data_IF_593858852903
#
_entry.id   IF_593858852903
#
_cell.length_a   1.000
_cell.length_b   1.000
_cell.length_c   1.000
_cell.angle_alpha   90.00
_cell.angle_beta   90.00
_cell.angle_gamma   90.00
#
_symmetry.space_group_name_H-M   'P 1'
#
loop_
_entity.id
_entity.type
_entity.pdbx_description
1 polymer ?
#
# COMPACT_ATOMS: atom_id res chain seq x y z
N UNK A 1 -12.86 -11.51 12.40
CA UNK A 1 -11.29 -12.70 12.38
C UNK A 1 -10.36 -12.84 13.53
N UNK A 2 -10.33 -11.67 14.45
CA UNK A 2 -9.65 -11.60 15.50
C UNK A 2 -9.74 -13.02 16.79
N UNK A 3 -11.40 -13.32 16.69
CA UNK A 3 -11.25 -14.31 18.42
C UNK A 3 -10.91 -16.00 17.78
N UNK A 4 -10.84 -16.25 16.28
CA UNK A 4 -11.05 -17.84 16.10
C UNK A 4 -9.06 -17.74 16.25
N UNK A 5 -8.53 -17.31 16.06
CA UNK A 5 -6.67 -16.57 15.54
C UNK A 5 -6.34 -16.75 17.47
N UNK A 6 -6.58 -16.18 17.90
CA UNK A 6 -6.50 -15.93 19.78
C UNK A 6 -6.25 -17.40 20.39
N UNK A 7 -6.77 -18.87 20.01
CA UNK A 7 -6.32 -20.11 20.95
C UNK A 7 -5.57 -20.44 19.96
N UNK A 8 -5.44 -20.40 18.66
CA UNK A 8 -3.84 -20.73 17.77
C UNK A 8 -2.91 -19.78 18.20
N UNK A 9 -2.61 -18.36 18.66
CA UNK A 9 -1.62 -17.73 19.30
C UNK A 9 -1.24 -18.01 20.47
N UNK A 10 -1.99 -18.88 21.62
CA UNK A 10 -1.39 -19.18 22.90
C UNK A 10 -1.05 -20.26 22.67
N UNK A 11 -1.28 -21.61 21.97
CA UNK A 11 -0.81 -22.71 21.77
C UNK A 11 0.56 -22.73 21.26
N UNK A 12 0.93 -21.55 20.30
CA UNK A 12 2.06 -21.68 19.26
C UNK A 12 2.96 -20.84 19.90
N UNK A 13 2.70 -19.81 20.76
CA UNK A 13 3.85 -19.74 22.12
C UNK A 13 4.26 -20.38 23.21
N UNK A 14 3.34 -21.23 23.56
CA UNK A 14 3.83 -22.74 24.67
C UNK A 14 4.14 -23.11 23.89
N UNK A 15 3.92 -23.72 22.48
CA UNK A 15 4.73 -24.98 22.19
C UNK A 15 5.83 -24.33 21.24
N UNK A 16 5.28 -23.71 19.77
CA UNK A 16 6.27 -23.54 18.58
C UNK A 16 7.50 -22.52 19.08
N UNK A 17 6.94 -21.19 19.93
CA UNK A 17 7.91 -20.25 19.53
C UNK A 17 8.74 -20.46 21.09
N UNK A 18 8.77 -21.26 21.79
CA UNK A 18 8.64 -20.92 23.46
C UNK A 18 10.72 -20.59 23.51
N UNK A 19 11.63 -21.02 22.00
CA UNK A 19 12.64 -20.85 21.74
C UNK A 19 13.07 -19.47 20.69
N UNK A 20 11.88 -18.59 20.17
CA UNK A 20 11.92 -18.33 19.24
C UNK A 20 11.70 -16.99 19.77
N UNK A 21 12.81 -16.22 19.54
CA UNK A 21 12.76 -14.45 20.28
C UNK A 21 13.00 -13.58 19.31
N UNK A 22 11.83 -12.89 19.05
CA UNK A 22 12.15 -11.61 18.36
C UNK A 22 12.75 -10.74 19.42
N UNK A 23 14.08 -10.48 18.54
CA UNK A 23 15.00 -9.95 19.21
C UNK A 23 14.63 -7.99 18.71
N UNK A 24 14.95 -6.94 19.74
CA UNK A 24 15.06 -5.44 18.97
C UNK A 24 16.19 -5.29 17.48
N UNK A 25 16.92 -6.29 17.46
CA UNK A 25 18.05 -6.69 16.30
C UNK A 25 17.15 -6.56 14.98
N UNK A 26 16.35 -7.76 15.34
CA UNK A 26 15.27 -8.45 14.35
C UNK A 26 14.62 -7.61 14.12
N UNK A 27 13.68 -6.80 14.71
CA UNK A 27 13.03 -5.65 14.65
C UNK A 27 13.22 -4.25 14.14
N UNK A 28 14.52 -3.57 14.03
CA UNK A 28 15.37 -3.02 13.37
C UNK A 28 15.77 -3.82 11.61
N UNK A 29 16.49 -4.44 12.03
CA UNK A 29 16.72 -5.40 10.51
C UNK A 29 15.16 -5.27 9.83
N UNK A 30 14.02 -5.91 10.14
CA UNK A 30 13.01 -5.53 9.30
C UNK A 30 12.63 -4.33 8.93
N UNK A 31 12.41 -3.53 10.16
CA UNK A 31 12.80 -1.90 10.07
C UNK A 31 12.68 -1.52 8.77
N UNK A 32 14.06 -1.55 8.76
CA UNK A 32 15.30 -0.94 7.57
C UNK A 32 14.87 -1.43 6.52
N UNK A 33 13.96 -2.86 5.92
CA UNK A 33 14.13 -4.08 4.98
C UNK A 33 12.64 -3.24 4.29
N UNK A 34 11.77 -2.52 4.79
CA UNK A 34 10.60 -1.64 4.78
C UNK A 34 11.09 -0.39 3.91
N UNK A 35 10.83 -0.55 2.98
CA UNK A 35 10.98 0.24 1.98
C UNK A 35 9.79 1.12 2.00
N UNK A 36 9.96 2.82 2.32
CA UNK A 36 8.86 3.62 2.59
C UNK A 36 8.67 3.65 1.20
N UNK A 37 7.94 2.93 0.28
CA UNK A 37 7.18 3.14 -0.61
C UNK A 37 5.79 3.75 -0.30
N UNK A 38 4.71 4.76 -0.88
CA UNK A 38 4.23 5.47 -0.57
C UNK A 38 3.14 4.59 -1.76
N UNK A 39 2.79 3.19 -1.09
CA UNK A 39 1.94 2.22 -1.77
C UNK A 39 0.44 2.93 -2.09
N UNK A 40 0.07 3.69 -0.89
CA UNK A 40 -1.13 4.86 -0.99
C UNK A 40 -1.27 5.43 -2.34
N UNK A 41 -0.40 5.85 -2.75
CA UNK A 41 -0.09 6.68 -3.92
C UNK A 41 0.01 6.12 -5.29
N UNK A 42 0.00 5.06 -4.99
CA UNK A 42 0.19 4.12 -6.63
C UNK A 42 -1.26 3.38 -6.58
N UNK A 43 -1.87 2.87 -5.63
CA UNK A 43 -3.41 2.18 -4.98
C UNK A 43 -4.63 2.95 -5.01
N UNK A 44 -4.47 4.05 -5.21
CA UNK A 44 -5.58 5.20 -4.97
C UNK A 44 -5.94 5.02 -6.60
N UNK A 45 -4.86 5.83 -7.79
CA UNK A 45 -5.12 5.69 -9.07
C UNK A 45 -6.07 4.33 -9.61
N UNK A 46 -5.40 3.38 -8.83
CA UNK A 46 -5.84 2.09 -9.18
C UNK A 46 -7.86 2.16 -9.32
N UNK A 47 -7.86 2.48 -7.93
CA UNK A 47 -9.63 2.17 -7.19
C UNK A 47 -10.25 3.68 -7.67
N UNK A 48 -9.68 4.28 -8.74
CA UNK A 48 -11.13 5.13 -10.03
C UNK A 48 -12.31 4.01 -10.10
N UNK A 49 -12.30 3.06 -10.19
CA UNK A 49 -13.48 2.08 -10.45
C UNK A 49 -12.62 0.75 -8.92
N UNK A 50 -13.90 0.29 -8.18
CA UNK A 50 -13.86 -1.10 -7.32
C UNK A 50 -13.46 -1.65 -7.82
N UNK A 51 -12.10 -2.61 -6.89
CA UNK A 51 -11.38 -3.46 -7.05
C UNK A 51 -11.26 -4.50 -6.12
N UNK A 52 -11.18 -5.74 -6.35
CA UNK A 52 -10.46 -6.54 -5.17
C UNK A 52 -8.92 -6.46 -4.77
N UNK A 53 -8.54 -7.02 -3.84
CA UNK A 53 -7.21 -6.98 -3.18
C UNK A 53 -6.32 -7.82 -4.62
N UNK A 54 -6.75 -8.72 -5.02
CA UNK A 54 -6.28 -9.42 -5.97
C UNK A 54 -6.24 -8.65 -7.69
N UNK A 55 -6.94 -7.87 -7.93
CA UNK A 55 -6.82 -7.44 -9.22
C UNK A 55 -5.76 -6.43 -8.78
N UNK A 56 -5.49 -5.70 -7.88
CA UNK A 56 -4.44 -4.51 -7.59
C UNK A 56 -3.22 -5.01 -7.66
N UNK A 57 -3.27 -6.51 -6.88
CA UNK A 57 -1.97 -6.99 -6.73
C UNK A 57 -1.73 -7.49 -8.35
N UNK A 58 -2.75 -7.60 -9.60
CA UNK A 58 -2.28 -8.41 -10.53
C UNK A 58 -1.18 -6.72 -11.57
N UNK A 59 -2.64 -5.94 -11.19
CA UNK A 59 -1.87 -4.20 -12.50
C UNK A 59 -1.00 -4.12 -11.61
N UNK A 60 -0.66 -4.47 -9.84
CA UNK A 60 0.89 -3.64 -9.57
C UNK A 60 1.85 -4.54 -9.98
N UNK A 61 1.65 -6.04 -10.18
CA UNK A 61 2.71 -7.20 -11.08
C UNK A 61 2.96 -6.56 -12.61
N UNK A 62 2.20 -6.43 -13.42
CA UNK A 62 2.15 -5.96 -14.59
C UNK A 62 2.47 -4.32 -15.26
N UNK A 63 2.70 -3.68 -13.41
CA UNK A 63 3.52 -2.68 -13.80
C UNK A 63 4.96 -2.52 -13.46
N UNK A 64 5.63 -4.29 -12.99
CA UNK A 64 7.00 -4.23 -12.92
C UNK A 64 7.59 -3.41 -11.34
N UNK A 65 6.29 -3.45 -10.64
CA UNK A 65 6.91 -2.81 -9.23
C UNK A 65 7.39 -3.78 -8.68
N UNK A 66 9.08 -4.19 -8.57
CA UNK A 66 9.55 -5.23 -8.06
C UNK A 66 9.27 -5.56 -6.42
N UNK A 67 9.50 -4.44 -6.11
CA UNK A 67 9.39 -4.04 -4.31
C UNK A 67 7.78 -4.65 -4.04
N UNK A 68 6.77 -4.81 -4.95
CA UNK A 68 5.24 -5.37 -4.40
C UNK A 68 5.39 -6.69 -4.95
N UNK A 69 6.08 -7.40 -6.03
CA UNK A 69 6.52 -8.29 -6.09
C UNK A 69 7.08 -9.74 -5.02
N UNK A 70 7.91 -8.61 -4.62
CA UNK A 70 8.66 -9.32 -2.84
C UNK A 70 7.25 -9.45 -1.94
N UNK A 71 6.51 -8.54 -1.60
CA UNK A 71 5.60 -8.03 -0.96
C UNK A 71 4.57 -7.84 -0.78
N UNK A 72 3.87 -8.69 -1.39
CA UNK A 72 2.23 -8.88 -1.28
C UNK A 72 1.51 -8.22 -0.38
N UNK A 73 1.65 -9.06 1.00
CA UNK A 73 1.50 -8.77 1.90
C UNK A 73 1.04 -6.98 2.62
N UNK A 74 2.08 -6.08 1.52
CA UNK A 74 1.84 -4.92 1.61
C UNK A 74 0.88 -4.37 1.53
N UNK A 75 0.46 -4.75 0.16
CA UNK A 75 -0.65 -4.22 -0.56
C UNK A 75 -2.05 -4.22 0.49
N UNK A 76 -2.08 -5.99 0.59
CA UNK A 76 -3.21 -5.87 2.13
C UNK A 76 -3.68 -4.90 2.97
N UNK A 77 -1.75 -5.10 3.85
CA UNK A 77 -2.03 -4.11 5.04
C UNK A 77 -2.45 -2.70 4.86
N UNK A 78 -1.96 -2.17 3.85
CA UNK A 78 -2.29 -0.69 3.42
C UNK A 78 -3.29 -0.83 2.99
N UNK A 79 -3.90 -1.44 2.32
CA UNK A 79 -5.67 -1.43 1.94
C UNK A 79 -6.08 -0.91 3.62
N UNK A 80 -6.07 -1.86 4.39
CA UNK A 80 -6.68 -2.28 5.54
C UNK A 80 -5.99 -0.67 6.31
N UNK A 81 -4.96 -0.44 6.75
CA UNK A 81 -5.09 0.90 7.13
C UNK A 81 -5.58 2.31 6.41
N UNK A 82 -5.84 2.16 4.89
CA UNK A 82 -6.78 3.38 4.11
C UNK A 82 -7.98 3.15 5.08
N UNK A 83 -8.53 2.10 4.58
CA UNK A 83 -9.80 1.44 5.16
C UNK A 83 -10.16 1.79 6.84
N UNK A 84 -9.18 1.79 8.10
CA UNK A 84 -9.45 1.67 8.72
C UNK A 84 -9.25 4.05 9.18
N UNK A 85 -8.61 4.48 8.43
CA UNK A 85 -8.30 5.92 8.20
C UNK A 85 -9.53 6.64 7.50
N UNK A 86 -10.64 5.97 6.93
CA UNK A 86 -12.11 5.75 6.32
C UNK A 86 -11.45 6.92 4.41
N UNK A 87 -10.20 6.33 3.98
CA UNK A 87 -9.53 6.54 2.65
C UNK A 87 -10.86 5.41 1.68
N UNK A 88 -10.30 4.52 2.69
CA UNK A 88 -11.26 3.30 1.27
C UNK A 88 -12.56 2.61 1.90
N UNK A 89 -13.51 2.51 1.30
CA UNK A 89 -14.49 1.20 1.95
C UNK A 89 -14.57 0.33 1.58
N UNK A 90 -15.23 -0.45 1.95
CA UNK A 90 -15.01 -1.66 1.10
C UNK A 90 -16.75 -2.39 1.48
N UNK A 91 -16.78 -3.83 0.77
CA UNK A 91 -17.81 -4.63 0.70
C UNK A 91 -17.31 -5.95 0.33
N UNK A 92 -17.85 -7.08 0.62
CA UNK A 92 -18.05 -8.37 0.39
C UNK A 92 -19.11 -8.33 -0.78
N UNK A 93 -18.18 -9.22 -2.13
CA UNK A 93 -19.34 -9.81 -2.96
C UNK A 93 -20.21 -11.39 -2.43
N UNK A 94 -20.68 -11.62 -3.07
CA UNK A 94 -21.65 -13.03 -2.95
C UNK A 94 -20.74 -14.07 -2.95
N UNK A 95 -19.91 -13.70 -3.99
CA UNK A 95 -18.53 -15.08 -4.55
C UNK A 95 -17.71 -14.61 -2.91
N UNK A 96 -17.86 -13.84 -1.90
CA UNK A 96 -16.83 -13.93 -1.19
C UNK A 96 -15.57 -13.04 -1.02
N UNK A 97 -15.70 -12.20 -2.28
CA UNK A 97 -14.64 -11.40 -2.73
C UNK A 97 -14.51 -10.03 -1.80
N UNK A 98 -13.66 -9.56 -1.38
CA UNK A 98 -13.68 -8.39 -0.79
C UNK A 98 -13.08 -7.56 -1.65
N UNK A 99 -14.46 -6.30 -2.21
CA UNK A 99 -14.50 -4.97 -2.80
C UNK A 99 -13.50 -3.97 -2.27
N UNK A 100 -12.51 -3.24 -2.61
CA UNK A 100 -12.47 -1.40 -2.17
C UNK A 100 -12.74 -0.74 -3.19
N UNK A 101 -13.04 0.39 -2.15
CA UNK A 101 -13.31 1.84 -3.46
C UNK A 101 -13.20 2.95 -2.63
N UNK A 102 -12.50 3.92 -3.60
CA UNK A 102 -12.19 5.18 -2.71
C UNK A 102 -13.57 6.20 -2.37
N UNK A 103 -13.18 6.41 -1.00
CA UNK A 103 -13.93 7.31 -0.35
C UNK A 103 -13.68 8.81 -0.97
N UNK A 104 -15.11 9.74 -0.80
CA UNK A 104 -15.64 11.07 -1.07
C UNK A 104 -13.65 11.75 -0.60
N UNK A 105 -13.37 11.46 0.86
CA UNK A 105 -12.04 11.53 1.65
C UNK A 105 -11.00 11.35 0.53
N UNK A 106 -10.55 10.00 0.58
CA UNK A 106 -9.72 9.07 -0.55
C UNK A 106 -9.40 10.33 -1.92
N UNK A 107 -10.92 10.44 -2.20
CA UNK A 107 -10.50 10.98 -3.69
C UNK A 107 -10.26 12.65 -3.87
N UNK A 108 -10.63 13.48 -2.58
CA UNK A 108 -9.96 14.19 -2.32
C UNK A 108 -8.74 14.70 -2.51
N UNK A 109 -7.79 13.89 -1.87
CA UNK A 109 -6.62 13.36 -1.17
C UNK A 109 -5.50 12.72 -2.64
N UNK A 110 -6.21 11.93 -3.55
CA UNK A 110 -5.54 11.35 -5.03
C UNK A 110 -5.86 12.80 -5.51
N UNK A 111 -6.62 13.83 -5.26
CA UNK A 111 -6.66 15.09 -6.44
C UNK A 111 -5.31 16.13 -6.13
N UNK A 112 -5.84 16.14 -4.85
CA UNK A 112 -4.46 17.30 -4.47
C UNK A 112 -2.91 16.52 -4.56
N UNK A 113 -2.92 14.83 -4.53
CA UNK A 113 -1.64 14.30 -5.33
C UNK A 113 -1.50 14.68 -6.29
N UNK A 114 -2.28 14.83 -7.24
CA UNK A 114 -2.36 14.47 -8.99
C UNK A 114 -1.63 16.24 -9.19
N UNK A 115 -2.53 17.39 -8.57
CA UNK A 115 -2.11 18.29 -8.23
C UNK A 115 -1.20 19.02 -8.27
N UNK A 116 -0.39 18.16 -7.50
CA UNK A 116 1.09 18.96 -6.62
C UNK A 116 1.82 18.36 -7.67
N UNK A 117 2.03 17.00 -8.32
CA UNK A 117 2.66 16.38 -9.33
C UNK A 117 2.78 16.83 -10.33
N UNK A 118 1.53 17.61 -10.84
CA UNK A 118 1.41 18.27 -12.16
C UNK A 118 2.04 19.65 -12.09
N UNK A 119 2.12 20.45 -11.05
CA UNK A 119 3.28 21.46 -10.61
C UNK A 119 4.47 21.78 -10.64
N UNK A 120 5.12 20.48 -10.27
CA UNK A 120 6.76 19.92 -10.04
C UNK A 120 6.85 19.68 -11.38
N UNK A 121 6.23 18.88 -12.36
CA UNK A 121 6.12 18.56 -13.63
C UNK A 121 6.38 20.03 -14.49
N UNK A 122 5.49 21.12 -14.24
CA UNK A 122 5.76 22.51 -15.18
C UNK A 122 7.13 22.96 -14.56
N UNK A 123 7.08 22.85 -13.20
CA UNK A 123 8.25 23.52 -12.58
C UNK A 123 9.92 23.12 -13.41
N UNK A 124 10.29 21.74 -13.54
CA UNK A 124 10.77 20.70 -14.23
C UNK A 124 11.06 21.57 -15.77
N UNK A 125 9.61 21.57 -16.46
CA UNK A 125 9.79 22.12 -18.02
C UNK A 125 10.50 23.34 -17.93
N UNK A 126 9.89 24.34 -17.09
CA UNK A 126 10.67 26.14 -16.99
C UNK A 126 11.89 25.92 -16.50
N UNK A 127 12.46 25.04 -15.74
CA UNK A 127 14.18 24.86 -15.15
C UNK A 127 14.71 24.20 -16.72
N UNK A 128 14.59 23.57 -17.45
CA UNK A 128 15.08 22.31 -18.51
C UNK A 128 15.11 23.53 -19.73
N UNK A 129 14.15 24.66 -19.59
CA UNK A 129 13.79 25.75 -20.44
C UNK A 129 14.69 26.73 -20.20
N UNK A 130 15.70 26.85 -19.11
CA UNK A 130 16.43 28.15 -18.48
C UNK A 130 18.07 28.19 -18.94
N UNK A 131 18.00 26.53 -18.37
CA UNK A 131 19.54 25.96 -18.77
C UNK A 131 19.99 26.26 -20.09
N UNK A 132 20.39 27.22 -20.34
CA UNK A 132 20.46 27.89 -21.96
C UNK A 132 21.48 26.73 -22.75
N UNK A 133 21.26 26.60 -23.86
CA UNK A 133 22.04 26.23 -25.05
C UNK A 133 23.74 26.98 -24.55
N UNK A 134 24.66 26.62 -23.77
CA UNK A 134 25.65 26.26 -23.84
C UNK A 134 26.48 25.75 -25.38
N UNK A 135 27.23 26.61 -26.02
CA UNK A 135 27.90 26.30 -27.37
C UNK A 135 28.02 25.42 -27.52
#
# INVERSE_FOLDING_TARGET
MEERLKGLKKAMNTHTFRQVKFTDEHRQKVNQQIEEIDLSGIIFPLLTQSKTGFELTQLLHVRGIKSILNNEGAIYTTLHEEELQGMLESYWSDEGEKHYTLTKKGLKVLQKQQLAKRRENSLKQLFNEVTPNEN
#
